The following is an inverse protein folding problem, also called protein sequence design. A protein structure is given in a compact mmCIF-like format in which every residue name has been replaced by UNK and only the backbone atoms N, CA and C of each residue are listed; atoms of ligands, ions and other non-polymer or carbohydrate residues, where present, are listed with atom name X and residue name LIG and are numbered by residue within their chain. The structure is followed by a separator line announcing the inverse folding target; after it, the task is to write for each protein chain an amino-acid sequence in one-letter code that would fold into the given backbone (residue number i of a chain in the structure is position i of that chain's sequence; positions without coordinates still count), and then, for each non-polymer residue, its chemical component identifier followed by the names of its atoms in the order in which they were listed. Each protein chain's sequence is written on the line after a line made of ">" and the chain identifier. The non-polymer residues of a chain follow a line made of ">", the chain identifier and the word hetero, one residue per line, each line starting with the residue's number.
data_IF_122853486246
#
_entry.id   IF_122853486246
#
_cell.length_a   1.000
_cell.length_b   1.000
_cell.length_c   1.000
_cell.angle_alpha   90.00
_cell.angle_beta   90.00
_cell.angle_gamma   90.00
#
_symmetry.space_group_name_H-M   'P 1'
#
loop_
_entity.id
_entity.type
_entity.pdbx_description
1 polymer ?
#
# COMPACT_ATOMS: atom_id res chain seq x y z
N UNK A 1 31.46 -22.95 42.99
CA UNK A 1 32.25 -21.77 41.94
C UNK A 1 32.31 -22.18 40.96
N UNK A 2 31.95 -21.52 39.61
CA UNK A 2 33.23 -20.95 38.71
C UNK A 2 33.78 -21.40 38.19
N UNK A 3 33.87 -21.45 36.51
CA UNK A 3 33.74 -20.57 35.40
C UNK A 3 33.91 -21.12 34.00
N UNK A 4 33.48 -20.57 33.08
CA UNK A 4 34.26 -20.93 31.69
C UNK A 4 33.59 -22.35 30.47
N UNK A 5 32.92 -21.88 29.52
CA UNK A 5 33.74 -20.61 28.92
C UNK A 5 32.39 -20.77 26.93
N UNK A 6 32.43 -19.66 26.25
CA UNK A 6 31.98 -19.72 25.47
C UNK A 6 31.35 -20.71 24.22
N UNK A 7 29.56 -20.18 23.47
CA UNK A 7 29.45 -20.85 22.24
C UNK A 7 30.29 -20.38 21.45
N UNK A 8 31.07 -21.38 20.90
CA UNK A 8 31.96 -21.11 19.85
C UNK A 8 30.99 -21.76 18.49
N UNK A 9 30.54 -20.86 17.26
CA UNK A 9 30.45 -21.09 16.22
C UNK A 9 30.61 -22.77 15.48
N UNK A 10 28.87 -23.08 15.38
CA UNK A 10 29.21 -23.89 13.97
C UNK A 10 28.48 -22.73 13.24
N UNK A 11 29.09 -22.35 11.97
CA UNK A 11 28.73 -22.12 10.86
C UNK A 11 27.02 -22.20 10.15
N UNK A 12 26.12 -21.96 9.84
CA UNK A 12 25.43 -22.43 9.17
C UNK A 12 25.78 -22.49 7.83
N UNK A 13 26.13 -23.60 6.80
CA UNK A 13 26.38 -23.94 6.02
C UNK A 13 25.27 -23.02 4.51
N UNK A 14 25.29 -22.64 3.49
CA UNK A 14 24.57 -22.01 2.76
C UNK A 14 23.96 -22.96 2.24
N UNK A 15 22.70 -23.56 2.17
CA UNK A 15 22.20 -24.17 1.54
C UNK A 15 21.80 -24.13 -0.22
N UNK A 16 22.02 -24.72 -0.81
CA UNK A 16 21.92 -24.63 -2.23
C UNK A 16 21.12 -24.24 -2.45
N UNK A 17 20.34 -22.69 -3.55
CA UNK A 17 18.98 -22.47 -4.18
C UNK A 17 18.45 -23.53 -4.82
N UNK A 18 17.54 -24.39 -4.06
CA UNK A 18 16.55 -25.54 -4.66
C UNK A 18 16.30 -24.99 -5.85
N UNK A 19 15.98 -25.80 -6.74
CA UNK A 19 15.37 -25.55 -8.37
C UNK A 19 14.74 -24.56 -8.39
N UNK A 20 14.63 -23.67 -9.12
CA UNK A 20 13.49 -22.45 -8.84
C UNK A 20 12.27 -22.95 -9.25
N UNK A 21 11.19 -23.50 -8.73
CA UNK A 21 9.95 -23.78 -9.22
C UNK A 21 9.42 -22.71 -9.75
N UNK A 22 9.14 -22.45 -11.48
CA UNK A 22 8.68 -21.65 -12.24
C UNK A 22 7.32 -21.20 -11.13
N UNK A 23 7.02 -19.61 -10.84
CA UNK A 23 5.79 -19.82 -10.49
C UNK A 23 4.55 -20.02 -11.27
N UNK A 24 3.78 -20.94 -11.08
CA UNK A 24 2.50 -22.05 -11.34
C UNK A 24 1.41 -21.16 -12.27
N UNK A 25 0.93 -20.54 -13.09
CA UNK A 25 -0.24 -19.66 -12.89
C UNK A 25 -1.35 -20.17 -12.50
N UNK A 26 -1.18 -20.62 -11.11
CA UNK A 26 -2.61 -20.66 -10.81
C UNK A 26 -3.13 -19.74 -10.17
N UNK A 27 -4.34 -19.36 -11.00
CA UNK A 27 -5.22 -18.76 -10.44
C UNK A 27 -5.61 -18.60 -9.46
N UNK A 28 -4.30 -17.14 -8.67
CA UNK A 28 -5.37 -16.49 -7.95
C UNK A 28 -6.04 -15.02 -8.95
N UNK A 29 -7.19 -14.87 -8.59
CA UNK A 29 -7.46 -13.60 -9.18
C UNK A 29 -6.48 -12.22 -8.38
N UNK A 30 -5.77 -12.21 -8.62
CA UNK A 30 -4.73 -11.21 -8.65
C UNK A 30 -5.57 -10.40 -8.78
N UNK A 31 -5.90 -8.93 -7.99
CA UNK A 31 -6.64 -7.80 -8.75
C UNK A 31 -5.21 -7.46 -9.06
N UNK A 32 -4.79 -7.05 -10.46
CA UNK A 32 -4.06 -6.66 -10.76
C UNK A 32 -4.36 -5.23 -9.90
N UNK A 33 -3.60 -4.55 -9.43
CA UNK A 33 -3.39 -3.31 -8.93
C UNK A 33 -3.73 -2.26 -9.19
N UNK A 34 -4.90 -2.08 -9.88
CA UNK A 34 -5.31 -0.70 -10.87
C UNK A 34 -5.00 0.25 -10.41
N UNK A 35 -4.50 1.17 -10.75
CA UNK A 35 -3.93 2.57 -9.77
C UNK A 35 -5.37 3.35 -10.27
N UNK A 36 -6.24 2.87 -10.65
CA UNK A 36 -7.71 3.73 -10.46
C UNK A 36 -8.51 3.10 -9.54
N UNK A 37 -8.68 1.87 -9.71
CA UNK A 37 -9.56 1.13 -8.31
C UNK A 37 -9.26 1.24 -7.20
N UNK A 38 -8.26 1.39 -6.71
CA UNK A 38 -7.04 2.00 -5.61
C UNK A 38 -7.15 3.26 -5.30
N UNK A 39 -7.11 4.51 -6.03
CA UNK A 39 -7.32 5.62 -6.04
C UNK A 39 -9.11 5.67 -5.41
N UNK A 40 -9.69 4.90 -6.92
CA UNK A 40 -11.48 5.06 -6.01
C UNK A 40 -11.82 4.53 -4.91
N UNK A 41 -10.90 3.54 -4.28
CA UNK A 41 -11.20 3.37 -3.06
C UNK A 41 -10.87 4.17 -1.81
N UNK A 42 -9.98 5.16 -2.11
CA UNK A 42 -9.13 6.63 -1.28
C UNK A 42 -10.27 7.19 -1.11
N UNK A 43 -11.00 7.75 -2.77
CA UNK A 43 -11.67 9.00 -2.70
C UNK A 43 -12.94 8.76 -2.05
N UNK A 44 -13.79 7.19 -2.21
CA UNK A 44 -14.95 7.20 -1.24
C UNK A 44 -14.42 7.02 0.03
N UNK A 45 -13.47 7.13 0.61
CA UNK A 45 -13.02 6.88 2.17
C UNK A 45 -12.67 8.70 2.38
N UNK A 46 -12.24 10.09 1.33
CA UNK A 46 -12.43 10.45 1.65
C UNK A 46 -13.77 11.40 1.56
N UNK A 47 -14.92 10.95 0.57
CA UNK A 47 -15.87 11.14 0.64
C UNK A 47 -17.10 11.19 2.17
N UNK A 48 -16.54 9.69 2.51
CA UNK A 48 -17.20 9.13 3.78
C UNK A 48 -16.54 9.98 5.16
N UNK A 49 -15.29 10.67 5.41
CA UNK A 49 -14.91 11.59 5.72
C UNK A 49 -15.74 12.95 5.94
N UNK A 50 -15.86 13.54 4.16
CA UNK A 50 -16.64 14.93 4.25
C UNK A 50 -17.88 14.58 5.00
N UNK A 51 -18.64 13.41 4.54
CA UNK A 51 -20.15 13.57 5.19
C UNK A 51 -19.96 12.93 6.49
N UNK A 52 -18.81 12.45 7.00
CA UNK A 52 -18.86 12.45 8.33
C UNK A 52 -18.27 13.58 9.69
N UNK A 53 -18.36 15.08 8.77
CA UNK A 53 -17.89 16.37 8.99
C UNK A 53 -16.29 16.15 9.79
N UNK A 54 -15.64 15.34 9.11
CA UNK A 54 -14.03 14.92 9.50
C UNK A 54 -13.37 15.73 7.86
N UNK A 55 -13.76 16.80 7.39
CA UNK A 55 -12.90 17.75 6.41
C UNK A 55 -11.02 17.24 6.58
N UNK A 56 -10.73 18.08 7.84
CA UNK A 56 -9.65 17.07 7.49
C UNK A 56 -8.84 15.98 7.16
N UNK A 57 -9.54 14.95 7.46
CA UNK A 57 -9.32 14.21 7.22
C UNK A 57 -9.66 13.51 5.77
N UNK A 58 -10.38 13.89 5.34
CA UNK A 58 -11.03 13.63 3.89
C UNK A 58 -9.80 14.87 3.07
N UNK A 59 -9.42 15.64 3.45
CA UNK A 59 -8.14 16.64 2.75
C UNK A 59 -7.29 16.09 2.62
N UNK A 60 -6.38 15.13 3.89
CA UNK A 60 -5.28 14.31 4.19
C UNK A 60 -5.47 12.77 2.83
N UNK A 61 -6.70 12.54 2.94
CA UNK A 61 -7.13 11.56 1.76
C UNK A 61 -6.75 11.74 0.68
N UNK A 62 -7.16 13.17 0.28
CA UNK A 62 -7.54 13.50 -0.96
C UNK A 62 -6.18 14.06 -1.75
N UNK A 63 -5.28 14.53 -0.95
CA UNK A 63 -3.58 14.97 -0.99
C UNK A 63 -2.80 13.83 -1.38
N UNK A 64 -2.82 12.30 -0.63
CA UNK A 64 -2.60 11.45 -1.22
C UNK A 64 -2.76 10.60 -2.31
N UNK A 65 -4.02 10.50 -2.88
CA UNK A 65 -4.60 10.62 -4.21
C UNK A 65 -3.77 11.12 -5.07
N UNK A 66 -3.73 12.94 -5.08
CA UNK A 66 -2.92 13.45 -6.15
C UNK A 66 -1.62 13.24 -5.64
N UNK A 67 -0.99 12.26 -4.93
CA UNK A 67 0.31 12.37 -4.71
C UNK A 67 1.09 10.68 -5.57
N UNK A 68 -0.21 9.85 -4.95
CA UNK A 68 0.30 8.54 -5.64
C UNK A 68 -0.83 8.11 -6.72
N UNK A 69 -1.68 8.76 -7.51
CA UNK A 69 -2.46 8.24 -8.38
C UNK A 69 -3.03 9.27 -9.04
N UNK A 70 -2.05 10.43 -9.31
CA UNK A 70 -1.99 11.79 -9.97
C UNK A 70 -2.49 11.40 -11.13
N UNK A 71 -2.09 10.44 -12.41
CA UNK A 71 -2.99 9.86 -14.00
C UNK A 71 -4.47 9.34 -13.62
N UNK A 72 -4.90 8.93 -12.39
CA UNK A 72 -6.58 8.49 -12.32
C UNK A 72 -7.42 9.57 -12.17
N UNK A 73 -8.93 8.72 -12.65
CA UNK A 73 -9.67 10.04 -12.93
C UNK A 73 -10.65 10.00 -11.27
N UNK A 74 -9.74 9.51 -10.20
CA UNK A 74 -10.22 9.72 -8.81
C UNK A 74 -9.17 11.49 -8.29
N UNK A 75 -8.13 11.70 -9.01
CA UNK A 75 -7.13 12.27 -8.74
C UNK A 75 -7.78 13.83 -9.52
N UNK A 76 -8.68 14.06 -10.46
CA UNK A 76 -9.16 14.89 -11.14
C UNK A 76 -10.62 15.57 -9.94
N UNK A 77 -11.14 14.24 -9.36
CA UNK A 77 -12.46 14.51 -8.58
C UNK A 77 -11.63 15.34 -7.28
N UNK A 78 -10.45 14.70 -6.77
CA UNK A 78 -9.99 14.84 -5.42
C UNK A 78 -9.11 16.48 -5.41
N UNK A 79 -8.59 16.82 -6.57
CA UNK A 79 -8.30 18.19 -7.04
C UNK A 79 -9.60 19.28 -7.25
N UNK A 80 -10.73 18.61 -7.51
CA UNK A 80 -12.03 19.21 -7.12
C UNK A 80 -12.41 19.50 -5.76
N UNK A 81 -12.76 18.13 -5.15
CA UNK A 81 -12.57 18.35 -3.74
C UNK A 81 -11.96 18.88 -3.02
N UNK A 82 -11.22 19.76 -3.08
CA UNK A 82 -10.00 20.34 -1.97
C UNK A 82 -9.93 21.94 -2.69
N UNK A 83 -10.38 22.25 -3.52
CA UNK A 83 -10.39 23.39 -4.16
C UNK A 83 -11.98 23.70 -4.69
N UNK A 84 -13.47 23.68 -3.86
CA UNK A 84 -14.23 23.81 -4.28
C UNK A 84 -14.65 25.39 -4.87
N UNK A 85 -15.19 25.38 -5.93
CA UNK A 85 -15.75 26.85 -6.32
C UNK A 85 -16.17 27.59 -5.38
N UNK A 86 -16.63 28.79 -5.05
CA UNK A 86 -17.57 29.40 -4.18
C UNK A 86 -18.86 29.06 -4.93
#
# INVERSE_FOLDING_TARGET
>A
AKVTTSPASRRPTPEPPGPGIPPTPAAQTRPTIDPAAAAQRRFRLAQAYLNAGLAKKARDVLREILRDYPDTPAAGKAREALNPKP
#
